data_IF_546041452931
#
_entry.id   IF_546041452931
#
_cell.length_a   1.000
_cell.length_b   1.000
_cell.length_c   1.000
_cell.angle_alpha   90.00
_cell.angle_beta   90.00
_cell.angle_gamma   90.00
#
_symmetry.space_group_name_H-M   'P 1'
#
loop_
_entity.id
_entity.type
_entity.pdbx_description
1 polymer ?
#
# COMPACT_ATOMS: atom_id res chain seq x y z
N UNK A 1 -18.12 -17.23 19.08
CA UNK A 1 -18.82 -17.06 17.79
C UNK A 1 -19.52 -15.53 17.21
N UNK A 2 -18.54 -15.02 16.35
CA UNK A 2 -18.85 -13.78 15.84
C UNK A 2 -19.59 -14.07 14.96
N UNK A 3 -20.89 -13.53 14.64
CA UNK A 3 -21.71 -13.26 13.73
C UNK A 3 -21.35 -12.68 12.53
N UNK A 4 -21.54 -13.41 11.42
CA UNK A 4 -20.61 -12.06 9.77
C UNK A 4 -21.66 -11.05 9.93
N UNK A 5 -20.97 -9.69 9.78
CA UNK A 5 -21.51 -8.85 9.43
C UNK A 5 -22.27 -8.74 8.14
N UNK A 6 -23.76 -8.62 8.32
CA UNK A 6 -24.77 -8.66 7.37
C UNK A 6 -24.37 -7.66 6.45
N UNK A 7 -23.46 -6.94 5.81
CA UNK A 7 -23.21 -6.15 4.95
C UNK A 7 -21.79 -5.59 4.49
N UNK A 8 -21.26 -7.24 4.33
CA UNK A 8 -20.02 -7.31 3.52
C UNK A 8 -20.22 -7.67 2.04
N UNK A 9 -20.07 -6.89 0.95
CA UNK A 9 -20.05 -7.16 -0.19
C UNK A 9 -19.45 -9.01 -0.30
N UNK A 10 -20.43 -9.65 -1.26
CA UNK A 10 -19.38 -10.65 -1.87
C UNK A 10 -18.71 -9.96 -3.44
N UNK A 11 -17.00 -9.97 -2.98
CA UNK A 11 -16.38 -9.20 -3.38
C UNK A 11 -16.29 -10.39 -5.35
N UNK A 12 -16.74 -9.73 -6.31
CA UNK A 12 -17.78 -10.80 -7.03
C UNK A 12 -15.75 -10.58 -8.27
N UNK A 13 -15.04 -11.12 -8.43
CA UNK A 13 -13.86 -11.17 -9.76
C UNK A 13 -13.51 -10.62 -10.27
N UNK A 14 -14.22 -9.77 -11.08
CA UNK A 14 -14.57 -8.82 -12.17
C UNK A 14 -14.75 -7.31 -11.65
N UNK A 15 -15.48 -7.05 -10.41
CA UNK A 15 -15.07 -5.63 -9.51
C UNK A 15 -13.88 -5.29 -9.21
N UNK A 16 -13.34 -6.25 -8.65
CA UNK A 16 -11.94 -6.46 -8.17
C UNK A 16 -10.99 -6.37 -9.62
N UNK A 17 -10.96 -6.65 -11.00
CA UNK A 17 -10.24 -5.92 -11.61
C UNK A 17 -10.14 -4.79 -11.95
N UNK A 18 -11.50 -4.31 -12.04
CA UNK A 18 -11.75 -2.99 -12.33
C UNK A 18 -11.28 -1.91 -11.36
N UNK A 19 -11.61 -1.95 -10.42
CA UNK A 19 -10.64 -1.43 -9.00
C UNK A 19 -9.52 -1.51 -9.54
N UNK A 20 -8.85 -2.43 -9.75
CA UNK A 20 -7.10 -2.13 -9.77
C UNK A 20 -6.78 -0.94 -10.94
N UNK A 21 -7.30 -1.13 -11.72
CA UNK A 21 -7.75 -0.39 -13.18
C UNK A 21 -7.93 1.07 -13.23
N UNK A 22 -8.87 1.19 -11.61
CA UNK A 22 -9.14 3.07 -10.85
C UNK A 22 -7.94 3.13 -10.47
N UNK A 23 -7.18 2.80 -9.22
CA UNK A 23 -6.47 2.93 -8.59
C UNK A 23 -5.67 3.91 -9.63
N UNK A 24 -5.42 5.10 -8.91
CA UNK A 24 -3.87 6.14 -8.87
C UNK A 24 -2.65 5.37 -8.59
N UNK A 25 -1.81 5.74 -9.83
CA UNK A 25 -0.39 5.42 -9.71
C UNK A 25 0.58 6.07 -9.08
N UNK A 26 0.46 7.15 -9.42
CA UNK A 26 1.33 8.68 -9.34
C UNK A 26 0.38 9.29 -7.91
N UNK A 27 1.33 10.01 -7.21
CA UNK A 27 1.33 10.79 -6.21
C UNK A 27 -0.06 12.03 -6.71
N UNK A 28 0.50 12.71 -7.74
CA UNK A 28 -0.60 13.76 -8.23
C UNK A 28 -1.91 13.39 -8.64
N UNK A 29 -2.29 11.98 -9.09
CA UNK A 29 -3.58 11.21 -9.36
C UNK A 29 -4.35 11.00 -7.72
N UNK A 30 -3.67 10.89 -6.74
CA UNK A 30 -4.38 10.46 -5.28
C UNK A 30 -4.65 11.84 -5.04
N UNK A 31 -6.17 11.76 -4.82
CA UNK A 31 -7.21 12.77 -5.06
C UNK A 31 -7.12 12.99 -3.13
N UNK A 32 -7.51 14.10 -2.59
CA UNK A 32 -7.68 14.62 -1.46
C UNK A 32 -6.21 14.49 -0.24
N UNK A 33 -6.41 14.60 0.80
CA UNK A 33 -5.39 13.64 1.65
C UNK A 33 -4.15 14.89 1.63
N UNK A 34 -3.94 16.07 1.34
CA UNK A 34 -3.53 17.25 1.12
C UNK A 34 -2.12 16.70 1.77
N UNK A 35 -2.34 16.80 3.34
CA UNK A 35 -1.13 16.99 4.55
C UNK A 35 -0.36 15.63 4.13
N UNK A 36 -1.50 14.50 3.59
CA UNK A 36 -0.14 12.91 4.01
C UNK A 36 0.35 13.36 2.52
N UNK A 37 0.08 13.85 1.51
CA UNK A 37 0.95 13.81 0.09
C UNK A 37 2.01 15.00 0.34
N UNK A 38 1.82 15.90 0.70
CA UNK A 38 2.82 16.61 0.65
C UNK A 38 4.37 16.12 1.61
N UNK A 39 3.35 15.36 2.76
CA UNK A 39 4.52 14.38 3.66
C UNK A 39 5.06 13.57 3.04
N UNK A 40 4.45 12.84 2.47
CA UNK A 40 5.14 11.51 1.29
C UNK A 40 6.11 12.27 -0.09
N UNK A 41 5.52 13.51 -0.60
CA UNK A 41 6.39 14.08 -1.16
C UNK A 41 8.13 14.14 -0.69
N UNK A 42 8.04 14.94 0.24
CA UNK A 42 9.04 15.49 0.83
C UNK A 42 9.98 14.21 0.99
N UNK A 43 9.62 13.12 1.79
CA UNK A 43 9.82 12.04 2.01
C UNK A 43 10.51 11.24 0.89
N UNK A 44 9.49 11.62 0.04
CA UNK A 44 10.21 10.54 -1.28
C UNK A 44 11.30 11.00 -1.90
N UNK A 45 11.47 12.73 -2.20
CA UNK A 45 11.84 13.52 -2.86
C UNK A 45 13.24 13.17 -2.37
N UNK A 46 13.29 13.20 -1.24
CA UNK A 46 14.67 13.21 0.05
C UNK A 46 15.05 11.94 -0.32
N UNK A 47 15.00 11.05 0.07
CA UNK A 47 15.34 10.08 -0.03
C UNK A 47 15.83 9.99 -1.39
N UNK A 48 15.17 10.18 -2.87
CA UNK A 48 15.81 10.14 -4.29
C UNK A 48 16.71 10.79 -4.36
N UNK A 49 16.97 12.20 -3.64
CA UNK A 49 18.31 12.84 -3.87
C UNK A 49 19.42 12.28 -3.41
N UNK A 50 19.32 11.68 -2.02
CA UNK A 50 20.28 11.17 -1.70
C UNK A 50 21.00 9.77 -2.08
N UNK A 51 19.90 9.21 -2.93
CA UNK A 51 19.94 8.01 -3.53
C UNK A 51 19.84 6.62 -2.22
N UNK A 52 19.16 6.86 -1.40
CA UNK A 52 18.51 5.84 -0.53
C UNK A 52 17.70 5.14 -0.12
N UNK A 53 17.61 4.08 0.07
CA UNK A 53 16.17 3.87 0.32
C UNK A 53 15.01 4.91 1.47
N UNK A 54 14.05 4.70 0.74
CA UNK A 54 12.95 5.46 1.79
C UNK A 54 13.09 5.03 3.37
N UNK A 55 12.94 5.48 4.28
CA UNK A 55 12.47 5.48 5.86
C UNK A 55 11.50 4.60 5.84
N UNK A 56 10.96 3.35 6.79
CA UNK A 56 9.84 3.00 6.80
C UNK A 56 8.90 3.60 7.35
N UNK A 57 7.71 3.25 6.66
CA UNK A 57 6.63 4.40 6.92
C UNK A 57 5.36 3.57 7.15
N UNK A 58 4.34 3.91 8.55
CA UNK A 58 3.75 3.37 8.93
C UNK A 58 2.22 4.28 8.47
N UNK A 59 0.93 3.61 7.50
CA UNK A 59 0.11 4.18 7.13
C UNK A 59 -0.87 3.82 8.42
N UNK A 60 -1.46 5.01 9.12
CA UNK A 60 -2.91 4.84 10.37
C UNK A 60 -3.91 5.82 9.16
N UNK A 61 -4.93 4.63 9.58
CA UNK A 61 -6.58 5.27 9.64
C UNK A 61 -7.48 4.21 9.24
N UNK A 62 -8.81 5.14 9.57
CA UNK A 62 -9.72 4.03 8.79
C UNK A 62 -9.77 2.95 7.40
N UNK A 63 -10.54 2.21 7.54
CA UNK A 63 -10.88 1.23 5.94
C UNK A 63 -11.21 2.19 4.72
N UNK A 64 -10.60 1.94 3.55
CA UNK A 64 -11.23 3.09 2.54
C UNK A 64 -10.49 3.76 2.07
N UNK A 65 -9.94 4.66 3.29
CA UNK A 65 -8.95 5.81 3.00
C UNK A 65 -7.72 5.46 2.03
N UNK A 66 -7.35 4.30 0.73
CA UNK A 66 -6.45 4.38 -0.15
C UNK A 66 -5.17 4.16 0.66
N UNK A 67 -4.77 3.65 2.03
CA UNK A 67 -3.75 3.37 2.53
C UNK A 67 -2.46 2.02 1.53
N UNK A 68 -3.66 1.04 0.94
CA UNK A 68 -2.54 0.15 0.19
C UNK A 68 -2.17 1.20 -0.93
N UNK A 69 -3.13 1.76 -1.49
CA UNK A 69 -2.75 2.72 -3.06
C UNK A 69 -1.63 3.83 -2.80
N UNK A 70 -2.17 4.17 -1.62
CA UNK A 70 -0.68 5.18 -1.31
C UNK A 70 0.56 4.24 -0.93
N UNK A 71 0.43 2.94 -0.31
CA UNK A 71 1.89 2.56 -0.59
C UNK A 71 2.32 1.72 -1.87
N UNK A 72 1.47 1.54 -2.66
CA UNK A 72 2.01 1.48 -3.66
C UNK A 72 2.40 2.70 -4.66
N UNK A 73 1.62 3.55 -4.81
CA UNK A 73 2.19 4.93 -5.10
C UNK A 73 3.73 5.36 -4.71
N UNK A 74 4.33 5.06 -3.47
CA UNK A 74 4.95 5.32 -3.04
C UNK A 74 6.57 4.20 -3.45
N UNK A 75 6.15 2.83 -3.81
CA UNK A 75 6.75 2.27 -4.07
C UNK A 75 6.91 2.58 -5.71
N UNK A 76 5.95 3.23 -6.37
CA UNK A 76 6.25 3.81 -7.74
C UNK A 76 7.14 5.31 -8.01
N UNK A 77 6.74 5.86 -6.89
CA UNK A 77 7.78 6.88 -7.29
C UNK A 77 9.01 6.65 -6.39
N UNK A 78 9.10 5.98 -5.70
CA UNK A 78 10.74 5.32 -5.53
C UNK A 78 11.15 4.73 -6.80
N UNK A 79 10.57 3.97 -7.86
CA UNK A 79 10.93 3.69 -8.94
C UNK A 79 11.25 2.04 -8.58
N UNK A 80 10.35 0.99 -7.43
CA UNK A 80 10.88 -0.25 -6.93
C UNK A 80 9.63 -0.66 -6.93
N UNK A 81 9.52 -2.31 -7.12
CA UNK A 81 8.42 -2.77 -7.14
C UNK A 81 8.64 -3.09 -5.75
N UNK A 82 6.98 -3.30 -4.85
CA UNK A 82 6.56 -3.47 -4.08
C UNK A 82 5.87 -5.05 -3.74
N UNK A 83 6.53 -5.59 -2.58
CA UNK A 83 5.72 -6.81 -2.15
C UNK A 83 4.57 -6.88 -1.05
N UNK A 84 3.54 -7.16 -1.20
CA UNK A 84 2.43 -6.77 -0.67
C UNK A 84 1.73 -8.27 0.41
N UNK A 85 2.18 -8.10 1.06
CA UNK A 85 1.44 -9.38 2.58
C UNK A 85 0.76 -8.52 3.62
N UNK A 86 -0.11 -9.01 4.26
CA UNK A 86 -1.20 -9.40 5.07
C UNK A 86 -0.33 -9.81 6.73
N UNK A 87 -0.98 -9.28 7.90
CA UNK A 87 -0.19 -10.05 9.28
C UNK A 87 -0.81 -11.27 8.93
N UNK A 88 -2.19 -11.70 8.76
CA UNK A 88 -2.66 -13.24 8.80
C UNK A 88 -2.08 -13.99 7.77
N UNK A 89 -1.39 -13.64 6.51
CA UNK A 89 -0.86 -14.52 5.77
C UNK A 89 0.83 -14.34 6.08
N UNK A 90 1.34 -13.88 7.45
CA UNK A 90 2.62 -14.33 8.12
C UNK A 90 2.76 -14.92 9.32
N UNK A 91 1.78 -16.26 9.04
CA UNK A 91 1.44 -17.12 9.99
C UNK A 91 2.59 -17.73 11.06
N UNK A 92 3.90 -17.76 10.15
CA UNK A 92 5.47 -18.39 11.01
C UNK A 92 6.12 -17.43 10.41
N UNK A 93 7.36 -17.66 11.63
CA UNK A 93 8.75 -16.64 11.23
C UNK A 93 9.42 -17.06 9.67
N UNK A 94 8.89 -18.53 9.16
CA UNK A 94 9.58 -18.34 8.11
C UNK A 94 9.52 -18.33 6.74
N UNK A 95 8.05 -17.51 6.86
CA UNK A 95 7.56 -16.99 5.81
C UNK A 95 8.28 -15.54 5.62
N UNK A 96 8.04 -14.80 7.10
CA UNK A 96 8.63 -13.42 6.47
C UNK A 96 10.18 -13.64 5.92
N UNK A 97 11.13 -14.82 6.74
CA UNK A 97 12.36 -14.78 6.08
C UNK A 97 12.29 -14.98 4.59
N UNK A 98 11.44 -15.80 3.98
CA UNK A 98 10.85 -15.99 2.62
C UNK A 98 10.86 -14.71 1.78
N UNK A 99 10.04 -13.83 2.62
CA UNK A 99 9.47 -12.87 1.64
C UNK A 99 11.02 -11.78 1.71
N UNK A 100 11.89 -11.41 2.89
CA UNK A 100 12.82 -10.83 2.97
C UNK A 100 14.05 -11.09 2.14
N UNK A 101 14.72 -12.47 1.90
CA UNK A 101 15.55 -13.19 1.15
C UNK A 101 15.21 -13.89 -0.53
N UNK A 102 14.10 -13.56 -0.76
CA UNK A 102 13.72 -14.14 -1.91
C UNK A 102 14.32 -12.96 -2.73
N UNK A 103 15.32 -13.01 -3.80
CA UNK A 103 16.18 -12.29 -4.87
C UNK A 103 15.30 -12.18 -6.11
#
# INVERSE_FOLDING_TARGET
>A
MSEPRAVAPEEVDEERVSDIALRPRRLDEFTGQRSVKEQVRIMVEAARQRGEPLDHVLLYGPPGLGKTTLAQIIANEMGVGARLTSGPALEHQGMLASILTSL
#
